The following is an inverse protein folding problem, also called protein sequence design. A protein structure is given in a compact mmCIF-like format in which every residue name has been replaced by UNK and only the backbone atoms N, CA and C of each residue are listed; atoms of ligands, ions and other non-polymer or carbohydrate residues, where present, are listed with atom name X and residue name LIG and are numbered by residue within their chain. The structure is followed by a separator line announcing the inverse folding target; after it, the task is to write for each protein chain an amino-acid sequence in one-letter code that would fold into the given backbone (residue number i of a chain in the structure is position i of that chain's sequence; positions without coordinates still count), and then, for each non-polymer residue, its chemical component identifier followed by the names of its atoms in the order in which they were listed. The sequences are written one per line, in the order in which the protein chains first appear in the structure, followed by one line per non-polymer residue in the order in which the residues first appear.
data_IF_400950842982
#
_entry.id   IF_400950842982
#
_cell.length_a   1.000
_cell.length_b   1.000
_cell.length_c   1.000
_cell.angle_alpha   90.00
_cell.angle_beta   90.00
_cell.angle_gamma   90.00
#
_symmetry.space_group_name_H-M   'P 1'
#
loop_
_entity.id
_entity.type
_entity.pdbx_description
1 polymer ?
#
# COMPACT_ATOMS: atom_id res chain seq x y z
N UNK A 1 -18.65 4.72 19.66
CA UNK A 1 -18.30 4.28 18.75
C UNK A 1 -16.59 3.58 18.94
N UNK A 2 -16.29 2.63 18.92
CA UNK A 2 -14.53 2.83 19.28
C UNK A 2 -14.47 2.47 17.85
N UNK A 3 -12.82 2.53 17.44
CA UNK A 3 -12.43 2.04 16.12
C UNK A 3 -10.84 1.63 16.56
N UNK A 4 -10.32 0.28 15.83
CA UNK A 4 -9.39 -0.09 16.25
C UNK A 4 -8.22 0.64 14.41
N UNK A 5 -7.18 0.82 14.85
CA UNK A 5 -6.37 1.66 13.72
C UNK A 5 -4.79 0.79 13.88
N UNK A 6 -4.52 0.01 12.70
CA UNK A 6 -3.41 -0.57 12.77
C UNK A 6 -2.70 0.46 11.12
N UNK A 7 -1.72 1.02 11.99
CA UNK A 7 -0.51 1.76 11.31
C UNK A 7 0.91 1.40 11.75
N UNK A 8 1.71 1.37 10.28
CA UNK A 8 3.52 1.33 10.93
C UNK A 8 3.64 2.37 12.11
N UNK A 9 4.90 1.52 12.54
CA UNK A 9 5.25 2.18 14.20
C UNK A 9 5.91 3.56 13.78
N UNK A 10 6.59 3.68 12.66
CA UNK A 10 7.02 5.17 12.14
C UNK A 10 6.10 6.55 11.90
N UNK A 11 4.87 6.14 11.59
CA UNK A 11 3.98 6.88 10.79
C UNK A 11 2.56 6.98 12.32
N UNK A 12 3.41 6.77 13.31
CA UNK A 12 1.93 6.77 14.23
C UNK A 12 2.26 8.17 15.16
N UNK A 13 3.04 8.65 15.43
CA UNK A 13 3.49 9.72 15.87
C UNK A 13 2.67 11.27 14.55
N UNK A 14 3.22 11.01 13.79
CA UNK A 14 2.54 11.71 12.60
C UNK A 14 1.12 11.78 12.16
N UNK A 15 0.42 10.36 12.31
CA UNK A 15 -1.26 10.15 12.29
C UNK A 15 -1.49 10.64 13.44
N UNK A 16 -1.14 10.70 14.81
CA UNK A 16 -1.93 11.00 16.21
C UNK A 16 -1.90 12.81 16.21
N UNK A 17 -0.39 13.27 15.37
CA UNK A 17 -0.80 14.44 15.23
C UNK A 17 -1.77 15.23 14.37
N UNK A 18 -2.27 14.35 13.08
CA UNK A 18 -3.26 14.81 11.81
C UNK A 18 -4.07 14.69 13.08
N UNK A 19 -4.68 13.72 13.36
CA UNK A 19 -5.91 13.11 14.33
C UNK A 19 -6.31 14.47 15.57
N UNK A 20 -5.08 14.59 16.06
CA UNK A 20 -5.53 15.78 17.06
C UNK A 20 -5.82 17.21 16.29
N UNK A 21 -4.90 17.52 15.30
CA UNK A 21 -5.52 18.88 14.39
C UNK A 21 -6.84 18.43 13.90
N UNK A 22 -7.38 17.82 13.43
CA UNK A 22 -8.04 17.67 12.66
C UNK A 22 -9.70 17.04 13.39
N UNK A 23 -9.75 16.45 14.58
CA UNK A 23 -10.58 15.90 15.31
C UNK A 23 -10.77 16.61 16.64
N UNK A 24 -10.49 17.73 16.52
CA UNK A 24 -10.43 18.67 17.96
C UNK A 24 -12.06 18.66 17.74
N UNK A 25 -12.92 18.72 17.53
CA UNK A 25 -14.46 19.44 17.51
C UNK A 25 -15.12 17.79 17.41
N UNK A 26 -14.71 16.73 17.33
CA UNK A 26 -14.99 15.08 17.57
C UNK A 26 -15.24 14.63 18.38
N UNK A 27 -14.91 15.29 19.17
CA UNK A 27 -14.31 14.89 21.25
C UNK A 27 -13.79 13.27 20.72
N UNK A 28 -12.82 13.26 20.08
CA UNK A 28 -12.52 11.47 19.72
C UNK A 28 -11.16 11.78 20.96
N UNK A 29 -10.64 10.76 21.71
CA UNK A 29 -9.58 10.30 22.18
C UNK A 29 -8.91 9.26 21.51
N UNK A 30 -7.65 8.94 21.52
CA UNK A 30 -6.79 8.42 20.90
C UNK A 30 -6.11 7.48 22.13
N UNK A 31 -6.41 6.20 22.33
CA UNK A 31 -5.82 5.24 23.29
C UNK A 31 -4.00 5.08 22.80
N UNK A 32 -3.25 5.19 23.43
CA UNK A 32 -2.21 4.80 23.42
C UNK A 32 -1.75 3.22 22.81
N UNK A 33 -0.91 3.89 21.55
CA UNK A 33 -0.88 2.46 20.62
C UNK A 33 -0.05 0.96 21.06
N UNK A 34 -0.59 0.23 21.19
CA UNK A 34 -0.07 -1.19 21.54
C UNK A 34 0.55 -1.99 20.08
N UNK A 35 1.82 -2.44 20.55
CA UNK A 35 2.76 -3.44 19.43
C UNK A 35 1.86 -4.42 18.97
N UNK A 36 1.54 -4.34 17.58
CA UNK A 36 1.49 -5.43 16.74
C UNK A 36 2.06 -6.03 15.88
N UNK A 37 2.13 -7.31 16.11
CA UNK A 37 3.42 -7.98 14.84
C UNK A 37 2.82 -8.30 14.04
N UNK A 38 3.11 -8.64 12.46
CA UNK A 38 2.96 -8.80 11.23
C UNK A 38 2.83 -10.47 11.47
N UNK A 39 2.28 -11.26 10.85
CA UNK A 39 1.68 -12.96 10.63
C UNK A 39 1.64 -13.25 9.77
N UNK A 40 2.09 -14.51 9.12
CA UNK A 40 0.99 -15.23 8.29
C UNK A 40 0.51 -16.25 8.84
N UNK A 41 -0.67 -16.35 8.67
CA UNK A 41 -1.82 -17.39 9.38
C UNK A 41 -2.48 -18.28 8.14
N UNK A 42 -2.98 -19.36 7.71
CA UNK A 42 -3.48 -20.13 6.87
C UNK A 42 -2.61 -19.39 5.20
N UNK A 43 -1.58 -19.24 5.30
CA UNK A 43 -1.44 -18.05 3.87
C UNK A 43 -2.35 -17.11 4.01
N UNK A 44 -2.44 -16.43 4.79
CA UNK A 44 -2.67 -14.91 4.47
C UNK A 44 -2.14 -14.21 5.82
N UNK A 45 -2.03 -12.88 5.50
CA UNK A 45 -0.99 -12.07 5.80
C UNK A 45 -2.04 -11.11 6.76
N UNK A 46 -1.80 -11.57 8.47
CA UNK A 46 -2.99 -10.72 9.39
C UNK A 46 -1.29 -10.22 10.32
N UNK A 47 -2.36 -9.99 11.62
CA UNK A 47 -1.71 -9.26 12.92
C UNK A 47 -1.76 -9.87 14.13
N UNK A 48 -0.87 -10.53 15.13
CA UNK A 48 -1.22 -10.59 16.38
C UNK A 48 -0.12 -9.64 17.57
N UNK A 49 -1.06 -10.28 18.85
CA UNK A 49 -0.75 -8.91 20.06
C UNK A 49 0.91 -10.04 20.44
N UNK A 50 0.82 -11.14 19.70
CA UNK A 50 1.83 -12.10 20.30
C UNK A 50 2.98 -12.22 19.33
N UNK A 51 4.11 -11.90 19.55
CA UNK A 51 5.17 -12.26 18.64
C UNK A 51 5.60 -13.51 18.18
N UNK A 52 5.28 -13.59 16.78
CA UNK A 52 5.76 -15.34 16.45
C UNK A 52 6.98 -14.68 15.46
N UNK A 53 7.57 -15.46 15.36
CA UNK A 53 8.59 -15.73 14.03
C UNK A 53 8.14 -15.87 12.83
N UNK A 54 8.84 -14.99 12.18
CA UNK A 54 8.07 -15.22 10.51
C UNK A 54 7.32 -13.93 9.86
N UNK A 55 8.29 -12.44 10.55
CA UNK A 55 7.91 -11.29 9.85
C UNK A 55 8.26 -11.45 8.62
N UNK A 56 9.25 -12.01 7.85
CA UNK A 56 9.59 -11.80 6.61
C UNK A 56 8.46 -12.51 5.62
N UNK A 57 8.01 -13.62 6.16
CA UNK A 57 6.98 -14.18 5.33
C UNK A 57 6.11 -13.27 4.99
N UNK A 58 5.00 -12.58 6.19
CA UNK A 58 4.30 -11.47 5.84
C UNK A 58 4.46 -10.31 4.78
N UNK A 59 5.75 -10.11 4.77
CA UNK A 59 6.06 -9.41 3.48
C UNK A 59 6.10 -9.64 2.36
N UNK A 60 6.59 -11.00 2.37
CA UNK A 60 6.80 -11.76 0.39
C UNK A 60 4.78 -12.22 0.46
N UNK A 61 4.02 -12.57 1.32
CA UNK A 61 2.78 -12.83 1.05
C UNK A 61 2.10 -11.32 0.79
N UNK A 62 2.10 -10.83 1.38
CA UNK A 62 1.52 -9.22 1.22
C UNK A 62 2.11 -8.52 -0.23
N UNK A 63 3.06 -8.43 -0.68
CA UNK A 63 3.39 -8.14 -1.85
C UNK A 63 2.98 -9.04 -3.12
N UNK A 64 2.83 -10.87 -2.69
CA UNK A 64 2.23 -11.53 -3.92
C UNK A 64 0.85 -11.45 -4.12
N UNK A 65 0.22 -11.07 -2.79
CA UNK A 65 -1.11 -10.64 -2.74
C UNK A 65 -1.77 -8.99 -2.97
N UNK A 66 -0.85 -8.47 -3.79
CA UNK A 66 -0.90 -6.78 -3.45
C UNK A 66 -1.31 -5.94 -2.47
N UNK A 67 -1.48 -6.82 -1.36
CA UNK A 67 -1.12 -5.76 0.49
C UNK A 67 0.04 -4.89 0.29
N UNK A 68 -0.25 -3.88 0.29
CA UNK A 68 0.80 -2.50 0.42
C UNK A 68 0.75 -1.91 2.01
N UNK A 69 2.08 -1.75 2.54
CA UNK A 69 1.82 -0.79 3.84
C UNK A 69 2.46 0.54 3.23
N UNK A 70 1.77 1.24 4.45
CA UNK A 70 2.49 2.93 4.43
C UNK A 70 3.13 2.89 5.36
N UNK A 71 4.72 3.40 5.06
CA UNK A 71 5.55 3.85 5.85
C UNK A 71 6.14 5.14 5.92
N UNK A 72 6.76 5.93 6.99
CA UNK A 72 7.28 7.10 6.63
C UNK A 72 7.73 7.87 5.61
N UNK A 73 8.42 6.73 4.69
CA UNK A 73 8.96 6.97 3.69
C UNK A 73 8.23 7.17 2.30
N UNK A 74 6.79 6.89 2.66
CA UNK A 74 5.51 6.26 1.04
C UNK A 74 4.51 7.04 1.99
N UNK A 75 4.23 7.73 3.21
CA UNK A 75 3.23 8.69 3.25
C UNK A 75 3.08 9.23 2.79
N UNK A 76 1.67 10.01 2.24
CA UNK A 76 1.34 11.15 1.43
C UNK A 76 2.00 10.98 0.13
N UNK A 77 2.90 10.03 -1.01
CA UNK A 77 3.26 9.68 -1.96
C UNK A 77 1.67 9.04 -3.10
N UNK A 78 0.82 8.56 -2.70
CA UNK A 78 -0.21 7.79 -3.59
C UNK A 78 -1.25 8.51 -3.05
N UNK A 79 -2.09 8.38 -4.40
CA UNK A 79 -3.53 7.96 -4.47
C UNK A 79 -4.26 7.21 -3.93
N UNK A 80 -5.47 7.00 -3.22
CA UNK A 80 -6.27 5.46 -2.64
C UNK A 80 -6.51 4.89 -4.32
N UNK A 81 -6.77 5.41 -5.62
CA UNK A 81 -7.21 4.72 -6.47
C UNK A 81 -5.59 4.16 -7.21
N UNK A 82 -4.60 4.75 -6.88
CA UNK A 82 -3.31 4.89 -7.64
C UNK A 82 -2.71 3.40 -6.96
N UNK A 83 -3.25 3.30 -5.59
CA UNK A 83 -2.69 1.69 -4.69
C UNK A 83 -4.12 0.88 -5.23
N UNK A 84 -4.74 0.84 -5.97
CA UNK A 84 -5.90 -0.14 -6.24
C UNK A 84 -6.81 -0.15 -5.17
N UNK A 85 -7.08 0.67 -3.93
CA UNK A 85 -7.77 0.62 -2.88
C UNK A 85 -9.47 0.55 -2.68
N UNK A 86 -9.91 1.03 -3.78
CA UNK A 86 -11.21 1.01 -4.72
C UNK A 86 -11.60 -0.33 -4.95
N UNK A 87 -10.78 -1.51 -5.74
CA UNK A 87 -10.90 -2.39 -5.92
C UNK A 87 -10.67 -3.66 -4.51
N UNK A 88 -10.61 -3.28 -3.44
CA UNK A 88 -10.41 -3.87 -2.16
C UNK A 88 -11.45 -3.37 -1.39
N UNK A 89 -12.42 -2.72 -2.12
CA UNK A 89 -13.85 -1.99 -1.38
C UNK A 89 -13.19 -1.03 0.02
N UNK A 90 -12.07 -0.40 -0.02
CA UNK A 90 -11.28 0.64 1.27
C UNK A 90 -11.91 1.98 0.74
N UNK A 91 -12.68 2.08 -0.51
CA UNK A 91 -13.10 3.31 -0.94
C UNK A 91 -14.88 3.50 -0.91
N UNK A 92 -15.16 4.38 -0.05
CA UNK A 92 -16.82 4.50 -0.54
C UNK A 92 -16.45 6.00 -0.90
N UNK A 93 -17.53 5.90 -2.24
CA UNK A 93 -17.62 7.08 -2.85
C UNK A 93 -19.26 7.59 -2.68
N UNK A 94 -19.95 7.07 -1.93
CA UNK A 94 -21.04 7.34 -1.58
C UNK A 94 -21.42 8.24 0.19
N UNK A 95 -20.49 7.38 1.20
CA UNK A 95 -20.33 8.35 2.62
C UNK A 95 -20.28 9.62 2.09
N UNK A 96 -20.69 10.53 3.44
CA UNK A 96 -20.25 11.65 3.67
C UNK A 96 -19.26 12.41 3.56
N UNK A 97 -19.17 13.74 3.42
CA UNK A 97 -17.77 14.46 3.22
C UNK A 97 -16.48 14.18 4.27
N UNK A 98 -15.81 14.44 3.44
CA UNK A 98 -14.40 14.18 3.87
C UNK A 98 -13.27 14.92 3.43
N UNK A 99 -12.35 15.04 4.40
CA UNK A 99 -10.91 15.89 3.55
C UNK A 99 -10.40 15.29 2.66
N UNK A 100 -10.21 15.35 1.81
CA UNK A 100 -9.89 15.05 0.16
C UNK A 100 -10.78 14.63 -0.91
N UNK A 101 -11.55 14.67 -0.21
CA UNK A 101 -12.98 14.23 -1.39
C UNK A 101 -13.01 14.03 -2.56
N UNK A 102 -12.45 15.50 -2.77
CA UNK A 102 -12.86 16.27 -4.29
C UNK A 102 -11.71 15.15 -5.45
N UNK A 103 -10.40 15.17 -4.73
CA UNK A 103 -9.69 14.86 -5.30
C UNK A 103 -9.81 13.07 -5.57
N UNK A 104 -10.47 12.05 -4.79
CA UNK A 104 -11.28 11.22 -4.71
C UNK A 104 -12.14 10.88 -5.29
N UNK A 105 -12.73 11.98 -5.62
CA UNK A 105 -14.24 11.92 -6.71
C UNK A 105 -14.30 12.11 -7.82
N UNK A 106 -13.13 13.59 -8.03
CA UNK A 106 -12.51 13.60 -9.62
C UNK A 106 -11.61 12.39 -10.28
N UNK A 107 -10.87 11.63 -9.35
CA UNK A 107 -10.40 10.44 -10.33
C UNK A 107 -11.04 9.20 -10.09
N UNK A 108 -12.36 9.39 -9.76
CA UNK A 108 -13.59 8.43 -9.97
C UNK A 108 -14.59 8.66 -10.82
N UNK A 109 -15.08 10.06 -11.13
CA UNK A 109 -16.29 10.53 -11.99
C UNK A 109 -15.63 10.74 -13.07
N UNK A 110 -14.80 11.97 -13.31
CA UNK A 110 -13.96 12.46 -14.30
C UNK A 110 -13.14 12.22 -14.58
N UNK A 111 -12.17 11.70 -14.44
CA UNK A 111 -10.47 11.41 -14.96
C UNK A 111 -10.18 9.98 -14.36
N UNK A 112 -9.16 9.62 -14.38
CA UNK A 112 -8.67 8.26 -14.05
C UNK A 112 -7.19 8.51 -13.70
N UNK A 113 -6.65 7.61 -12.49
CA UNK A 113 -5.31 7.51 -12.58
C UNK A 113 -4.43 6.87 -13.64
N UNK A 114 -3.28 7.76 -13.53
CA UNK A 114 -2.42 7.77 -15.18
C UNK A 114 -1.15 6.73 -14.78
N UNK A 115 -0.79 6.00 -13.39
CA UNK A 115 -0.32 5.14 -13.03
C UNK A 115 -0.90 4.29 -12.00
N UNK A 116 -0.33 3.11 -11.33
CA UNK A 116 -1.37 2.60 -10.78
C UNK A 116 -0.21 1.54 -10.15
N UNK A 117 -0.38 0.69 -8.88
CA UNK A 117 -0.44 -0.22 -8.48
C UNK A 117 0.23 -1.97 -9.27
N UNK A 118 1.42 -2.36 -9.48
CA UNK A 118 2.09 -3.25 -10.12
C UNK A 118 2.79 -4.19 -8.85
N UNK A 119 3.02 -5.37 -9.34
CA UNK A 119 3.98 -6.23 -8.82
C UNK A 119 5.11 -6.57 -10.01
N UNK A 120 6.21 -6.36 -9.03
CA UNK A 120 7.51 -6.51 -10.53
C UNK A 120 7.98 -7.42 -9.88
N UNK A 121 8.93 -8.04 -10.39
CA UNK A 121 10.57 -8.46 -9.74
C UNK A 121 11.69 -8.01 -11.07
N UNK A 122 12.57 -8.22 -10.37
CA UNK A 122 14.04 -8.59 -11.38
C UNK A 122 15.10 -8.81 -10.60
N UNK A 123 16.33 -8.64 -11.42
CA UNK A 123 17.82 -9.41 -10.51
C UNK A 123 18.18 -8.09 -10.22
N UNK A 124 19.01 -7.45 -9.20
CA UNK A 124 19.52 -6.52 -8.96
C UNK A 124 19.50 -6.25 -7.33
N UNK A 125 19.99 -4.82 -7.05
CA UNK A 125 20.16 -4.41 -6.07
C UNK A 125 18.25 -4.00 -5.26
N UNK A 126 18.14 -4.41 -4.14
CA UNK A 126 17.06 -4.11 -3.97
C UNK A 126 16.17 -2.73 -3.46
N UNK A 127 15.57 -2.13 -3.90
CA UNK A 127 15.07 -0.76 -3.69
C UNK A 127 14.46 -0.75 -2.48
N UNK A 128 14.35 0.79 -2.11
CA UNK A 128 14.06 0.90 -0.75
C UNK A 128 12.41 1.43 -1.04
N UNK A 129 11.36 1.25 -0.39
CA UNK A 129 10.16 2.28 0.13
C UNK A 129 10.26 3.70 -0.41
N UNK A 130 9.52 3.63 -1.07
CA UNK A 130 9.68 5.73 -1.49
C UNK A 130 10.74 5.71 -2.39
N UNK A 131 11.36 5.00 -3.27
CA UNK A 131 12.44 5.12 -3.98
C UNK A 131 11.92 5.18 -5.48
N UNK A 132 12.32 6.35 -6.52
CA UNK A 132 12.20 6.05 -7.74
C UNK A 132 12.98 5.53 -8.91
N UNK A 133 12.75 4.59 -8.82
CA UNK A 133 13.36 3.73 -10.22
C UNK A 133 12.96 4.23 -11.66
N UNK A 134 13.87 5.60 -12.12
CA UNK A 134 13.30 6.34 -13.22
C UNK A 134 11.72 6.84 -13.17
N UNK A 135 11.28 6.73 -13.61
CA UNK A 135 9.45 7.29 -13.58
C UNK A 135 8.73 6.09 -12.85
N UNK A 136 9.30 5.25 -12.10
CA UNK A 136 8.33 4.02 -11.26
C UNK A 136 8.74 4.56 -9.74
N UNK A 137 8.22 4.28 -8.78
CA UNK A 137 7.63 4.93 -7.32
C UNK A 137 6.91 3.61 -6.75
N UNK A 138 8.19 3.11 -5.71
CA UNK A 138 8.39 1.90 -5.33
C UNK A 138 7.94 2.20 -3.88
N UNK A 139 6.58 1.13 -3.61
CA UNK A 139 5.98 1.53 -2.83
C UNK A 139 6.23 0.13 -1.61
N UNK A 140 6.65 -0.94 -1.84
CA UNK A 140 7.56 -1.84 -0.83
C UNK A 140 8.38 -2.50 -1.92
N UNK A 141 9.04 -3.72 -1.13
CA UNK A 141 10.10 -4.02 -1.50
C UNK A 141 10.76 -5.89 -0.72
N UNK A 142 10.92 -6.52 -1.24
CA UNK A 142 11.56 -7.83 -0.55
C UNK A 142 12.39 -8.73 -1.33
N UNK A 143 13.42 -8.78 -0.94
CA UNK A 143 14.71 -9.21 -1.20
C UNK A 143 13.86 -11.14 -1.56
N UNK A 144 14.29 -11.75 -2.58
CA UNK A 144 13.78 -13.10 -3.23
C UNK A 144 14.81 -13.84 -2.21
N UNK A 145 14.34 -14.99 -1.14
CA UNK A 145 15.45 -16.10 -1.03
C UNK A 145 15.60 -17.00 -1.47
N UNK A 146 16.91 -17.46 -1.74
CA UNK A 146 17.51 -18.49 -2.57
C UNK A 146 18.14 -17.96 -3.93
N UNK A 147 18.24 -16.60 -4.22
CA UNK A 147 19.08 -16.24 -5.51
C UNK A 147 19.68 -15.96 -5.44
N UNK A 148 21.02 -16.82 -5.75
CA UNK A 148 22.80 -16.35 -5.91
C UNK A 148 23.06 -15.36 -6.40
N UNK A 149 22.44 -14.60 -7.57
CA UNK A 149 22.46 -13.21 -8.11
C UNK A 149 21.95 -12.17 -7.58
N UNK A 150 20.89 -12.44 -6.30
CA UNK A 150 20.12 -11.31 -5.85
C UNK A 150 19.00 -10.80 -6.49
N UNK A 151 17.99 -11.04 -6.61
CA UNK A 151 16.80 -10.77 -6.80
C UNK A 151 15.53 -10.11 -6.19
N UNK A 152 14.80 -9.19 -6.49
CA UNK A 152 13.43 -8.31 -5.63
C UNK A 152 12.37 -8.89 -6.21
N UNK A 153 11.27 -8.75 -5.61
CA UNK A 153 10.18 -8.86 -5.96
C UNK A 153 9.74 -7.06 -4.78
N UNK A 154 8.75 -6.37 -5.89
CA UNK A 154 7.91 -4.80 -5.37
C UNK A 154 6.76 -4.92 -5.72
N UNK A 155 6.05 -4.07 -5.13
CA UNK A 155 5.06 -3.47 -5.39
C UNK A 155 5.79 -1.67 -5.87
N UNK A 156 5.11 -1.50 -7.04
CA UNK A 156 5.10 0.01 -7.34
C UNK A 156 3.91 0.51 -8.36
N UNK A 157 3.63 1.82 -8.28
CA UNK A 157 3.21 2.96 -8.93
C UNK A 157 3.81 3.14 -10.10
N UNK A 158 2.96 2.66 -11.21
CA UNK A 158 3.49 3.31 -12.50
C UNK A 158 2.33 3.14 -13.33
N UNK A 159 3.10 4.25 -14.96
CA UNK A 159 2.00 4.09 -15.88
C UNK A 159 2.74 2.51 -16.65
N UNK A 160 1.53 2.10 -17.11
CA UNK A 160 1.83 0.58 -17.90
C UNK A 160 2.99 0.79 -19.25
N UNK A 161 3.13 2.20 -19.65
CA UNK A 161 3.96 2.12 -20.93
C UNK A 161 5.44 2.32 -20.47
N UNK A 162 5.47 3.07 -19.04
CA UNK A 162 6.99 3.06 -18.14
C UNK A 162 7.69 2.07 -17.58
N UNK A 163 6.76 1.09 -17.09
CA UNK A 163 7.06 -0.36 -16.52
C UNK A 163 7.66 -0.88 -17.95
N UNK A 164 7.63 -0.84 -19.54
CA UNK A 164 8.01 -1.38 -20.80
C UNK A 164 9.18 -1.26 -20.72
N UNK A 165 9.38 -0.01 -20.45
CA UNK A 165 11.15 0.48 -20.52
C UNK A 165 12.03 -0.04 -20.14
N UNK A 166 11.83 -0.26 -18.67
CA UNK A 166 12.81 -0.16 -17.55
C UNK A 166 13.16 -1.76 -17.18
N UNK A 167 12.36 -2.63 -18.17
CA UNK A 167 12.92 -3.74 -17.99
C UNK A 167 12.39 -4.76 -17.06
N UNK A 168 11.38 -4.48 -15.74
CA UNK A 168 10.94 -4.87 -14.74
C UNK A 168 10.50 -6.00 -15.48
N UNK A 169 9.95 -7.12 -14.70
CA UNK A 169 9.18 -8.63 -15.08
C UNK A 169 7.67 -8.22 -14.04
N UNK A 170 6.70 -7.89 -14.94
CA UNK A 170 5.76 -7.47 -14.61
C UNK A 170 4.77 -8.98 -13.48
N UNK A 171 4.44 -9.21 -12.61
CA UNK A 171 4.08 -10.31 -12.19
C UNK A 171 2.46 -10.23 -11.71
N UNK A 172 1.93 -11.25 -11.63
CA UNK A 172 -0.11 -11.20 -12.14
C UNK A 172 -0.11 -10.88 -10.37
N UNK A 173 -1.31 -10.20 -9.83
CA UNK A 173 -2.15 -10.07 -8.78
C UNK A 173 -3.02 -11.50 -8.70
N UNK A 174 -3.49 -11.80 -7.72
CA UNK A 174 -4.99 -12.05 -7.63
C UNK A 174 -6.01 -11.66 -8.11
N UNK A 175 -7.33 -12.36 -8.43
CA UNK A 175 -7.98 -11.46 -10.00
C UNK A 175 -9.19 -10.60 -9.19
N UNK A 176 -9.15 -10.81 -8.05
CA UNK A 176 -9.53 -9.04 -7.34
C UNK A 176 -9.24 -7.85 -7.86
N UNK A 177 -7.28 -7.98 -8.11
CA UNK A 177 -6.53 -6.59 -8.01
C UNK A 177 -6.50 -7.06 -9.84
N UNK A 178 -6.96 -7.80 -10.43
CA UNK A 178 -6.60 -7.71 -12.57
C UNK A 178 -7.66 -7.03 -13.08
N UNK A 179 -8.44 -6.54 -12.48
CA UNK A 179 -9.84 -5.59 -13.37
C UNK A 179 -9.14 -3.98 -13.45
N UNK A 180 -9.60 -3.70 -14.49
CA UNK A 180 -8.81 -2.08 -15.23
C UNK A 180 -8.90 -1.17 -13.36
N UNK A 181 -8.02 -0.43 -13.42
CA UNK A 181 -8.21 0.28 -12.24
C UNK A 181 -9.09 1.55 -12.92
N UNK A 182 -8.68 1.63 -14.08
CA UNK A 182 -10.41 2.80 -14.74
C UNK A 182 -11.57 2.38 -14.67
N UNK A 183 -12.35 3.19 -14.44
CA UNK A 183 -14.01 3.18 -14.35
C UNK A 183 -14.34 2.78 -15.45
N UNK A 184 -15.22 1.63 -15.93
CA UNK A 184 -15.84 1.23 -17.34
C UNK A 184 -16.65 2.42 -17.64
N UNK A 185 -16.53 3.22 -18.66
CA UNK A 185 -17.58 4.44 -19.63
C UNK A 185 -19.00 3.56 -19.82
#
# INVERSE_FOLDING_TARGET
EQYAIVISQDCAENFAKHIKKFGAFSKMTLVNPEPIFAIVENGIPTFSQNAKENADDWQAVSIAQGNYWITHATQDLFQPQELRLHQRGGVDYDKGCYLGQEIIARLWFKASPKAWLHRVSEIGDLPNAGEKLEKIDVVNSIAMQNDEKGSFEALVVARPADLATVGLTVLGFPSALQQPVERAK
#
